data_IF_474750801401
#
_entry.id   IF_474750801401
#
_cell.length_a   1.000
_cell.length_b   1.000
_cell.length_c   1.000
_cell.angle_alpha   90.00
_cell.angle_beta   90.00
_cell.angle_gamma   90.00
#
_symmetry.space_group_name_H-M   'P 1'
#
loop_
_entity.id
_entity.type
_entity.pdbx_description
1 polymer ?
#
# COMPACT_ATOMS: atom_id res chain seq x y z
N UNK A 1 2.89 -39.12 -68.00
CA UNK A 1 3.38 -38.72 -66.84
C UNK A 1 2.57 -37.90 -66.22
N UNK A 2 1.90 -37.69 -65.16
CA UNK A 2 1.11 -36.71 -64.82
C UNK A 2 1.92 -35.83 -63.68
N UNK A 3 1.61 -34.76 -63.36
CA UNK A 3 2.39 -33.78 -62.40
C UNK A 3 1.21 -33.25 -61.57
N UNK A 4 1.02 -33.80 -60.50
CA UNK A 4 -0.25 -33.38 -59.82
C UNK A 4 0.57 -32.28 -58.50
N UNK A 5 0.28 -30.67 -58.90
CA UNK A 5 0.59 -29.70 -58.09
C UNK A 5 -0.42 -29.87 -57.24
N UNK A 6 0.40 -30.51 -55.83
CA UNK A 6 -0.29 -29.81 -54.41
C UNK A 6 0.07 -28.64 -53.70
N UNK A 7 -1.50 -27.79 -54.09
CA UNK A 7 -1.31 -26.05 -53.69
C UNK A 7 -1.14 -26.72 -51.71
N UNK A 8 -0.21 -26.49 -51.12
CA UNK A 8 -0.12 -26.44 -49.42
C UNK A 8 -0.69 -24.89 -49.60
N UNK A 9 -1.98 -24.56 -48.77
CA UNK A 9 -2.38 -23.42 -48.21
C UNK A 9 -2.16 -23.97 -46.84
N UNK A 10 -0.85 -23.02 -46.39
CA UNK A 10 -0.65 -22.83 -45.05
C UNK A 10 -1.13 -21.63 -44.27
N UNK A 11 -2.26 -22.11 -43.43
CA UNK A 11 -3.28 -21.43 -42.68
C UNK A 11 -1.87 -20.28 -41.27
N UNK A 12 -2.04 -19.30 -41.61
CA UNK A 12 -1.11 -18.87 -40.61
C UNK A 12 -2.17 -18.17 -39.48
N UNK A 13 -2.18 -19.22 -38.32
CA UNK A 13 -2.64 -18.96 -36.96
C UNK A 13 -1.78 -18.07 -36.71
N UNK A 14 -2.70 -16.97 -36.78
CA UNK A 14 -2.83 -15.37 -35.75
C UNK A 14 -3.13 -15.70 -34.63
N UNK A 15 -1.69 -16.05 -33.90
CA UNK A 15 -2.19 -16.08 -32.17
C UNK A 15 -1.87 -14.58 -32.17
N UNK A 16 -3.55 -14.18 -31.49
CA UNK A 16 -3.42 -13.01 -30.84
C UNK A 16 -3.19 -13.16 -29.71
N UNK A 17 -1.99 -13.15 -28.83
CA UNK A 17 -1.28 -13.12 -27.99
C UNK A 17 -2.48 -11.91 -26.88
N UNK A 18 -3.25 -12.37 -26.53
CA UNK A 18 -4.40 -11.37 -25.42
C UNK A 18 -3.20 -11.26 -24.73
N UNK A 19 -2.41 -9.56 -24.63
CA UNK A 19 -1.70 -8.97 -23.97
C UNK A 19 -2.41 -8.99 -22.14
N UNK A 20 -2.05 -9.66 -21.42
CA UNK A 20 -2.10 -9.22 -19.91
C UNK A 20 -1.97 -7.78 -19.58
N UNK A 21 -2.96 -7.28 -20.25
CA UNK A 21 -3.65 -6.02 -18.94
C UNK A 21 -3.42 -6.00 -17.79
N UNK A 22 -2.78 -6.14 -17.33
CA UNK A 22 -2.66 -5.77 -15.81
C UNK A 22 -3.54 -4.31 -15.08
N UNK A 23 -5.17 -4.26 -15.22
CA UNK A 23 -5.44 -3.17 -14.51
C UNK A 23 -4.98 -2.79 -12.96
N UNK A 24 -4.66 -1.67 -13.08
CA UNK A 24 -4.64 -0.91 -11.24
C UNK A 24 -5.24 -0.43 -10.97
N UNK A 25 -5.90 -0.73 -9.50
CA UNK A 25 -6.63 0.23 -8.95
C UNK A 25 -5.35 0.66 -7.67
N UNK A 26 -6.32 1.50 -6.86
CA UNK A 26 -5.19 2.36 -5.87
C UNK A 26 -7.00 2.76 -4.88
N UNK A 27 -6.47 2.24 -3.50
CA UNK A 27 -7.72 2.66 -2.42
C UNK A 27 -6.55 3.72 -1.96
N UNK A 28 -7.93 4.49 -1.45
CA UNK A 28 -7.67 6.20 -1.33
C UNK A 28 -8.63 6.41 -0.28
N UNK A 29 -7.84 7.27 0.45
CA UNK A 29 -9.10 8.13 1.71
C UNK A 29 -8.64 10.09 0.92
N UNK A 30 -9.75 10.52 1.58
CA UNK A 30 -9.74 11.96 1.21
C UNK A 30 -9.54 13.20 2.49
N UNK A 31 -9.19 14.22 2.46
CA UNK A 31 -9.53 14.71 3.97
C UNK A 31 -8.68 13.90 4.47
N UNK A 32 -9.42 13.83 6.02
CA UNK A 32 -8.86 13.32 7.14
C UNK A 32 -9.07 11.71 7.50
N UNK A 33 -10.11 11.63 6.08
CA UNK A 33 -10.60 9.85 6.27
C UNK A 33 -12.35 9.96 6.57
N UNK A 34 -12.85 10.80 7.03
CA UNK A 34 -14.11 10.82 7.68
C UNK A 34 -14.98 10.24 6.54
N UNK A 35 -14.97 10.18 4.98
CA UNK A 35 -15.82 9.84 3.96
C UNK A 35 -15.64 8.60 4.02
N UNK A 36 -14.18 7.73 4.17
CA UNK A 36 -14.34 6.23 4.15
C UNK A 36 -13.47 5.94 2.93
N UNK A 37 -13.55 4.74 2.23
CA UNK A 37 -12.92 4.46 0.98
C UNK A 37 -13.12 4.72 0.02
N UNK A 38 -12.04 5.02 -0.80
CA UNK A 38 -12.40 5.81 -2.19
C UNK A 38 -11.16 4.83 -3.12
N UNK A 39 -12.30 4.25 -4.23
CA UNK A 39 -11.05 3.63 -5.53
C UNK A 39 -10.79 4.73 -6.46
N UNK A 40 -9.77 4.55 -6.86
CA UNK A 40 -9.19 4.87 -8.93
C UNK A 40 -8.74 3.21 -9.31
N UNK A 41 -8.80 3.85 -10.73
CA UNK A 41 -7.90 2.37 -11.29
C UNK A 41 -7.36 3.28 -12.32
N UNK A 42 -6.58 2.61 -12.73
CA UNK A 42 -5.52 3.26 -14.13
C UNK A 42 -5.25 1.76 -14.68
N UNK A 43 -4.99 2.26 -16.58
CA UNK A 43 -4.31 1.32 -17.09
C UNK A 43 -3.42 1.35 -17.37
N UNK A 44 -2.32 2.93 -17.05
CA UNK A 44 -0.77 2.72 -17.66
C UNK A 44 -0.09 2.78 -16.43
N UNK A 45 -0.84 3.44 -15.08
CA UNK A 45 0.36 3.94 -13.90
C UNK A 45 0.50 5.30 -13.90
N UNK A 46 -0.19 5.84 -15.00
CA UNK A 46 0.09 7.44 -15.29
C UNK A 46 -0.97 8.09 -14.92
N UNK A 47 -2.08 7.66 -15.72
CA UNK A 47 -3.43 8.41 -15.25
C UNK A 47 -4.30 8.11 -14.44
N UNK A 48 -4.91 8.48 -13.33
CA UNK A 48 -6.01 7.44 -12.52
C UNK A 48 -6.98 8.18 -12.25
N UNK A 49 -8.09 7.43 -12.58
CA UNK A 49 -9.30 7.76 -13.04
C UNK A 49 -10.17 7.21 -11.48
N UNK A 50 -11.08 8.16 -10.66
CA UNK A 50 -12.07 7.88 -9.54
C UNK A 50 -12.97 6.92 -10.39
N UNK A 51 -13.07 5.68 -9.32
CA UNK A 51 -14.71 5.12 -9.75
C UNK A 51 -16.12 5.55 -8.99
N UNK A 52 -16.73 5.15 -9.46
CA UNK A 52 -18.40 5.43 -9.34
C UNK A 52 -18.30 7.28 -8.85
N UNK A 53 -17.69 8.19 -9.63
CA UNK A 53 -17.58 9.75 -9.37
C UNK A 53 -17.17 9.75 -8.39
N UNK A 54 -16.19 8.70 -7.60
CA UNK A 54 -15.11 9.44 -6.17
C UNK A 54 -15.98 9.30 -5.14
N UNK A 55 -17.39 8.41 -5.09
CA UNK A 55 -18.36 8.08 -3.93
C UNK A 55 -17.01 7.36 -3.04
N UNK A 56 -17.72 7.64 -1.85
CA UNK A 56 -16.86 6.43 -0.83
C UNK A 56 -17.45 5.11 -1.25
N UNK A 57 -17.03 4.02 -0.82
CA UNK A 57 -17.23 2.24 -1.17
C UNK A 57 -17.36 2.08 0.06
N UNK A 58 -16.67 2.82 1.27
CA UNK A 58 -17.29 2.07 2.27
C UNK A 58 -17.19 3.41 3.31
N UNK A 59 -17.95 3.21 4.04
CA UNK A 59 -17.85 4.74 5.21
C UNK A 59 -17.51 3.67 6.71
N UNK A 60 -16.69 4.65 7.41
CA UNK A 60 -16.10 4.07 8.42
C UNK A 60 -17.04 3.95 9.39
N UNK A 61 -16.95 3.27 10.18
CA UNK A 61 -17.86 2.17 11.78
C UNK A 61 -16.53 2.10 12.59
N UNK A 62 -15.24 1.09 12.54
CA UNK A 62 -14.37 1.00 13.24
C UNK A 62 -13.42 2.28 13.67
N UNK A 63 -13.20 1.77 14.97
CA UNK A 63 -12.31 3.09 15.97
C UNK A 63 -13.83 4.02 16.42
N UNK A 64 -13.30 4.97 17.78
CA UNK A 64 -14.31 5.71 18.55
C UNK A 64 -14.52 7.15 17.46
N UNK A 65 -13.12 7.46 17.12
CA UNK A 65 -13.34 8.45 15.72
C UNK A 65 -13.56 8.31 14.74
N UNK A 66 -14.10 6.79 13.99
CA UNK A 66 -14.43 6.61 12.84
C UNK A 66 -13.90 7.23 11.82
N UNK A 67 -12.73 7.14 11.43
CA UNK A 67 -11.77 7.56 10.48
C UNK A 67 -11.47 6.29 9.39
N UNK A 68 -11.04 6.41 7.92
CA UNK A 68 -10.46 5.29 7.06
C UNK A 68 -9.36 6.26 6.84
N UNK A 69 -8.45 6.22 7.30
CA UNK A 69 -7.03 6.85 6.45
C UNK A 69 -6.13 5.43 6.12
N UNK A 70 -5.36 5.61 5.33
CA UNK A 70 -3.93 4.97 4.72
C UNK A 70 -4.84 3.19 4.36
N UNK A 71 -5.99 3.10 3.50
CA UNK A 71 -6.54 2.08 3.57
C UNK A 71 -5.35 1.56 2.86
N UNK A 72 -4.88 0.03 3.22
CA UNK A 72 -4.42 -0.95 2.39
C UNK A 72 -5.09 -1.94 1.97
N UNK A 73 -5.08 -2.28 1.01
CA UNK A 73 -6.17 -3.50 0.55
C UNK A 73 -5.08 -4.43 -0.27
N UNK A 74 -5.27 -6.10 0.01
CA UNK A 74 -4.42 -6.99 -0.54
C UNK A 74 -5.65 -7.45 -1.66
N UNK A 75 -5.25 -8.64 -2.39
CA UNK A 75 -6.12 -9.76 -2.55
C UNK A 75 -5.03 -10.71 -2.03
N UNK A 76 -5.53 -11.88 -1.30
CA UNK A 76 -5.36 -13.19 -0.65
C UNK A 76 -5.08 -14.15 -1.91
N UNK A 77 -4.65 -15.59 -1.37
CA UNK A 77 -4.47 -15.81 -2.49
C UNK A 77 -5.47 -16.94 -3.06
N UNK A 78 -6.32 -16.48 -2.06
CA UNK A 78 -7.79 -17.73 -2.26
C UNK A 78 -8.81 -16.65 -2.74
N UNK A 79 -8.29 -15.52 -3.40
CA UNK A 79 -9.23 -14.60 -4.24
C UNK A 79 -9.78 -13.46 -3.59
N UNK A 80 -9.96 -13.97 -2.38
CA UNK A 80 -10.37 -12.88 -1.28
C UNK A 80 -9.97 -11.40 -1.03
N UNK A 81 -10.73 -10.88 -0.84
CA UNK A 81 -9.64 -9.41 -0.34
C UNK A 81 -9.51 -8.61 1.26
N UNK A 82 -8.52 -8.13 1.14
CA UNK A 82 -8.54 -7.84 2.97
C UNK A 82 -8.18 -6.47 3.09
N UNK A 83 -8.66 -5.39 3.56
CA UNK A 83 -8.36 -4.28 3.80
C UNK A 83 -8.12 -3.96 5.43
N UNK A 84 -7.02 -3.44 5.38
CA UNK A 84 -6.63 -2.60 6.97
C UNK A 84 -6.36 -0.91 6.37
N UNK A 85 -6.96 -0.41 7.70
CA UNK A 85 -7.00 0.93 7.59
C UNK A 85 -6.45 1.77 9.30
N UNK A 86 -6.20 3.47 9.37
CA UNK A 86 -6.08 4.23 10.48
C UNK A 86 -7.53 4.17 11.13
N UNK A 87 -7.61 4.09 12.00
CA UNK A 87 -9.31 4.47 12.83
C UNK A 87 -9.18 5.69 13.61
N UNK A 88 -7.86 6.19 13.89
CA UNK A 88 -7.94 7.59 14.73
C UNK A 88 -6.64 7.83 14.89
N UNK A 89 -6.23 9.22 14.84
CA UNK A 89 -5.10 9.92 15.28
C UNK A 89 -4.14 9.39 16.87
N UNK A 90 -5.07 8.66 17.65
CA UNK A 90 -4.78 8.53 19.33
C UNK A 90 -5.34 7.05 19.75
N UNK A 91 -5.26 5.99 19.05
CA UNK A 91 -6.15 4.56 19.26
C UNK A 91 -4.86 3.50 19.21
N UNK A 92 -5.24 2.81 19.75
CA UNK A 92 -4.63 1.04 20.03
C UNK A 92 -4.82 -0.01 18.66
N UNK A 93 -5.87 0.66 18.04
CA UNK A 93 -6.30 -0.27 17.19
C UNK A 93 -6.37 0.12 15.44
N UNK A 94 -6.21 -1.00 14.87
CA UNK A 94 -6.49 -0.53 13.20
C UNK A 94 -7.93 -1.39 12.88
N UNK A 95 -8.27 -0.69 11.68
CA UNK A 95 -9.75 -1.32 11.13
C UNK A 95 -9.32 -2.53 10.11
N UNK A 96 -10.00 -3.36 10.24
CA UNK A 96 -10.47 -5.19 9.38
C UNK A 96 -11.40 -4.87 8.90
N UNK A 97 -11.49 -5.06 7.43
CA UNK A 97 -12.48 -5.65 6.52
C UNK A 97 -11.97 -6.17 5.68
N UNK A 98 -13.05 -7.45 4.61
CA UNK A 98 -12.88 -8.09 3.64
C UNK A 98 -13.85 -8.28 2.64
N UNK A 99 -13.70 -8.25 1.47
CA UNK A 99 -14.85 -8.34 1.03
C UNK A 99 -14.09 -9.55 -0.56
N UNK A 100 -15.53 -9.88 -1.34
CA UNK A 100 -14.66 -10.86 -2.42
C UNK A 100 -14.70 -9.95 -4.09
N UNK A 101 -15.51 -8.60 -3.26
CA UNK A 101 -15.86 -7.88 -5.03
C UNK A 101 -15.49 -6.31 -5.29
N UNK A 102 -14.59 -5.95 -3.94
CA UNK A 102 -14.79 -4.86 -3.40
C UNK A 102 -15.88 -4.09 -3.37
N UNK A 103 -16.79 -4.68 -3.50
CA UNK A 103 -18.36 -3.70 -3.36
C UNK A 103 -18.88 -4.22 -1.94
N UNK A 104 -18.83 -5.26 -1.67
CA UNK A 104 -19.68 -5.79 -0.45
C UNK A 104 -18.49 -6.23 0.56
N UNK A 105 -18.69 -5.19 1.47
CA UNK A 105 -17.38 -5.51 2.68
C UNK A 105 -18.43 -5.99 3.78
N UNK A 106 -17.39 -7.14 4.49
CA UNK A 106 -17.81 -7.30 5.62
C UNK A 106 -18.16 -6.79 6.75
N UNK A 107 -19.16 -6.58 7.50
CA UNK A 107 -19.01 -6.17 8.66
C UNK A 107 -17.29 -5.50 9.28
N UNK A 108 -17.45 -4.36 9.77
CA UNK A 108 -15.89 -3.64 9.94
C UNK A 108 -14.96 -3.94 11.83
N UNK A 109 -14.24 -4.12 11.42
CA UNK A 109 -13.82 -4.84 13.04
C UNK A 109 -12.68 -4.08 13.87
N UNK A 110 -11.89 -3.97 14.99
CA UNK A 110 -10.90 -3.56 15.29
C UNK A 110 -10.07 -4.58 15.92
N UNK A 111 -8.91 -4.38 14.98
CA UNK A 111 -7.64 -5.18 15.42
C UNK A 111 -6.71 -4.06 16.72
N UNK A 112 -6.65 -5.20 17.85
CA UNK A 112 -6.21 -4.66 18.67
C UNK A 112 -4.46 -4.65 19.43
N UNK A 113 -3.74 -4.13 17.91
CA UNK A 113 -2.61 -4.42 17.51
C UNK A 113 -1.64 -3.79 19.18
N UNK A 114 -2.16 -2.83 19.60
CA UNK A 114 -0.93 -1.91 20.48
C UNK A 114 -1.71 -1.90 22.01
N UNK A 115 -3.34 -2.44 22.03
CA UNK A 115 -3.70 -1.91 23.19
C UNK A 115 -3.00 -2.79 24.63
N UNK A 116 -2.14 -3.68 24.34
CA UNK A 116 -1.52 -4.36 25.94
C UNK A 116 -0.11 -3.48 26.14
N UNK A 117 -0.08 -2.45 25.36
CA UNK A 117 1.28 -1.39 25.35
C UNK A 117 0.54 -0.45 25.94
N UNK A 118 0.46 0.03 27.64
CA UNK A 118 -0.15 1.21 27.96
C UNK A 118 0.25 2.47 27.39
N UNK A 119 1.70 2.72 27.49
CA UNK A 119 2.22 4.05 26.79
C UNK A 119 2.50 4.21 25.38
N UNK A 120 1.58 3.30 24.37
CA UNK A 120 1.52 3.47 22.68
C UNK A 120 0.38 4.84 23.03
N UNK A 121 1.04 5.56 21.86
CA UNK A 121 -0.31 6.39 21.32
C UNK A 121 -0.92 6.53 20.38
N UNK A 122 -0.50 5.69 19.76
CA UNK A 122 -0.97 5.51 18.33
C UNK A 122 -0.90 4.04 17.17
N UNK A 123 -1.15 3.60 16.51
CA UNK A 123 -1.60 2.34 15.66
C UNK A 123 -1.86 3.05 13.87
N UNK A 124 -1.00 3.83 13.44
CA UNK A 124 -0.86 4.41 12.50
C UNK A 124 -0.46 3.50 10.65
N UNK A 125 -0.88 4.32 9.48
CA UNK A 125 -0.76 3.26 8.58
C UNK A 125 -0.27 1.74 8.26
N UNK A 126 -1.51 1.10 9.02
CA UNK A 126 -1.24 -0.29 8.46
C UNK A 126 -1.35 -1.25 6.95
N UNK A 127 -0.09 -1.67 6.65
CA UNK A 127 0.23 -2.83 5.52
C UNK A 127 -0.37 -4.02 6.06
N UNK A 128 -1.17 -4.40 4.58
CA UNK A 128 -0.88 -6.24 4.76
C UNK A 128 0.22 -6.43 3.59
N UNK A 129 0.86 -7.49 3.81
CA UNK A 129 1.72 -8.47 2.92
C UNK A 129 1.55 -9.99 3.20
N UNK A 130 1.28 -10.67 2.42
CA UNK A 130 0.85 -12.55 1.98
C UNK A 130 2.75 -12.72 1.76
N UNK A 131 3.12 -12.95 2.85
CA UNK A 131 4.05 -14.29 2.53
C UNK A 131 4.19 -15.40 2.14
N UNK A 132 4.85 -15.50 1.11
CA UNK A 132 4.71 -16.85 0.26
C UNK A 132 5.41 -18.15 0.92
N UNK A 133 6.07 -17.35 1.58
CA UNK A 133 6.98 -18.58 2.04
C UNK A 133 6.62 -19.24 3.13
N UNK A 134 6.16 -18.83 4.63
CA UNK A 134 5.60 -19.01 5.81
C UNK A 134 3.72 -19.37 5.30
N UNK A 135 3.20 -18.97 4.38
CA UNK A 135 1.79 -18.76 3.83
C UNK A 135 1.27 -18.11 5.07
N UNK A 136 1.92 -17.09 5.76
CA UNK A 136 0.97 -15.88 6.27
C UNK A 136 0.70 -14.55 5.86
N UNK A 137 0.18 -13.75 6.21
CA UNK A 137 -0.16 -12.62 6.10
C UNK A 137 0.98 -12.18 7.48
N UNK A 138 1.70 -10.67 6.98
CA UNK A 138 1.93 -9.79 7.96
C UNK A 138 1.44 -8.64 7.98
N UNK A 139 1.29 -8.11 9.30
CA UNK A 139 0.60 -6.94 8.88
C UNK A 139 1.38 -5.86 9.75
N UNK A 140 1.91 -4.60 9.17
CA UNK A 140 2.92 -3.85 9.74
C UNK A 140 2.38 -2.62 10.36
N UNK A 141 3.00 -1.75 10.86
CA UNK A 141 1.95 -0.43 11.23
C UNK A 141 3.04 0.14 11.31
N UNK A 142 2.78 1.61 12.20
CA UNK A 142 3.94 2.63 12.89
C UNK A 142 2.85 3.02 14.21
N UNK A 143 3.49 3.23 14.81
CA UNK A 143 3.22 3.48 16.77
C UNK A 143 4.59 4.49 17.43
N UNK A 144 4.39 5.57 18.11
CA UNK A 144 5.13 5.81 19.00
C UNK A 144 4.83 5.32 20.39
N UNK A 145 5.78 4.66 21.25
CA UNK A 145 5.99 4.45 22.87
C UNK A 145 7.03 6.15 23.59
N UNK A 146 6.39 6.76 23.90
CA UNK A 146 7.34 7.83 24.62
C UNK A 146 8.46 6.94 25.34
N UNK A 147 9.80 7.57 25.30
CA UNK A 147 11.07 7.38 25.97
C UNK A 147 11.79 5.49 25.29
N UNK A 148 10.70 5.27 24.88
CA UNK A 148 11.69 3.99 24.27
C UNK A 148 12.69 3.91 23.24
N UNK A 149 12.67 4.55 22.53
CA UNK A 149 13.72 4.74 22.13
C UNK A 149 14.28 6.47 21.73
N UNK A 150 15.54 6.64 22.50
CA UNK A 150 16.12 7.65 22.82
C UNK A 150 16.84 8.53 21.57
N UNK A 151 16.82 7.10 20.69
CA UNK A 151 18.03 7.26 19.41
C UNK A 151 16.63 8.22 18.55
N UNK A 152 16.48 9.58 17.86
CA UNK A 152 15.44 10.17 17.56
C UNK A 152 14.41 11.24 17.97
N UNK A 153 14.42 10.61 19.01
CA UNK A 153 13.08 11.04 20.10
C UNK A 153 12.84 12.76 19.76
N UNK A 154 14.36 13.30 19.98
CA UNK A 154 13.95 15.05 19.62
C UNK A 154 14.18 14.99 18.09
N UNK A 155 14.07 14.19 17.82
CA UNK A 155 14.08 15.05 15.80
C UNK A 155 12.53 14.74 14.92
N UNK A 156 12.07 14.04 15.65
CA UNK A 156 10.17 14.28 15.39
C UNK A 156 9.55 15.04 15.63
N UNK A 157 8.20 14.39 14.79
CA UNK A 157 7.05 15.76 14.96
C UNK A 157 6.24 15.89 16.16
N UNK A 158 6.49 16.91 17.00
CA UNK A 158 6.54 17.24 18.71
C UNK A 158 6.17 15.99 19.63
N UNK A 159 5.61 15.23 20.08
CA UNK A 159 5.66 13.90 20.83
C UNK A 159 5.72 12.39 20.15
N UNK A 160 6.05 12.50 18.86
CA UNK A 160 5.63 11.47 17.81
C UNK A 160 7.84 11.05 17.81
N UNK A 161 7.75 9.78 17.84
CA UNK A 161 9.00 9.05 17.58
C UNK A 161 8.67 7.51 16.84
N UNK A 162 8.07 7.25 15.44
CA UNK A 162 7.84 6.10 15.58
C UNK A 162 8.54 4.92 15.17
N UNK A 163 8.00 3.60 15.49
CA UNK A 163 8.66 2.83 14.59
C UNK A 163 7.91 1.16 14.34
N UNK A 164 8.58 0.75 13.62
CA UNK A 164 7.33 0.51 12.85
C UNK A 164 7.52 -1.13 14.10
N UNK A 165 5.92 -2.15 13.74
CA UNK A 165 5.83 -3.17 14.11
C UNK A 165 5.25 -3.89 13.77
N UNK A 166 4.61 -5.27 13.66
CA UNK A 166 3.64 -6.15 13.15
C UNK A 166 3.10 -7.25 13.88
N UNK A 167 2.29 -7.56 13.39
CA UNK A 167 1.38 -9.08 13.78
C UNK A 167 1.74 -9.83 12.76
N UNK A 168 1.23 -11.40 12.67
CA UNK A 168 1.15 -12.36 11.89
C UNK A 168 -0.33 -12.70 12.08
N UNK A 169 -0.68 -13.44 10.75
CA UNK A 169 -2.67 -14.00 10.55
C UNK A 169 -2.27 -15.32 9.53
N UNK A 170 -2.75 -16.21 9.66
CA UNK A 170 -3.19 -16.91 8.40
C UNK A 170 -5.01 -16.32 8.31
N UNK A 171 -5.81 -16.32 8.79
CA UNK A 171 -7.42 -15.67 8.48
C UNK A 171 -7.70 -14.92 9.21
N UNK A 172 -6.75 -13.73 9.80
CA UNK A 172 -7.27 -12.16 10.51
C UNK A 172 -8.57 -12.59 11.87
N UNK A 173 -8.59 -13.40 12.21
CA UNK A 173 -8.87 -14.06 13.58
C UNK A 173 -8.17 -14.14 14.81
N UNK A 174 -6.98 -14.81 14.30
CA UNK A 174 -5.91 -14.82 15.10
C UNK A 174 -4.85 -14.27 14.53
N UNK A 175 -4.01 -13.69 15.58
CA UNK A 175 -2.71 -12.75 15.27
C UNK A 175 -1.61 -13.40 16.50
N UNK A 176 -0.52 -13.30 16.14
CA UNK A 176 0.57 -13.28 16.77
C UNK A 176 0.74 -12.33 17.83
N UNK A 177 1.65 -12.30 18.38
CA UNK A 177 1.73 -11.17 19.57
C UNK A 177 2.88 -10.10 18.92
N UNK A 178 2.19 -8.82 19.18
CA UNK A 178 2.79 -7.48 18.14
C UNK A 178 4.66 -8.20 19.13
N UNK A 179 5.06 -7.39 18.08
CA UNK A 179 6.55 -7.61 17.90
C UNK A 179 7.25 -6.51 17.11
N UNK A 180 8.01 -5.64 17.47
CA UNK A 180 9.24 -4.61 16.60
C UNK A 180 9.84 -5.42 14.99
N UNK A 181 9.05 -4.72 14.25
CA UNK A 181 9.58 -4.55 12.83
C UNK A 181 10.77 -4.20 11.94
N UNK A 182 10.62 -2.65 12.46
CA UNK A 182 12.26 -2.15 12.07
C UNK A 182 12.45 -0.73 12.92
N UNK A 183 13.99 -0.85 13.52
CA UNK A 183 14.61 0.29 13.59
C UNK A 183 15.76 0.52 13.03
N UNK A 184 16.36 1.55 12.74
CA UNK A 184 17.78 1.76 12.26
C UNK A 184 18.12 3.18 13.37
N UNK A 185 17.31 3.60 14.54
CA UNK A 185 18.06 4.69 14.95
C UNK A 185 17.35 5.76 14.47
N UNK A 186 16.59 5.98 13.81
CA UNK A 186 15.68 7.39 12.88
C UNK A 186 14.01 7.37 13.31
N UNK A 187 13.25 7.93 13.30
CA UNK A 187 11.57 8.28 13.33
C UNK A 187 11.37 7.89 11.87
N UNK A 188 10.62 6.50 11.95
CA UNK A 188 9.98 5.70 11.09
C UNK A 188 8.77 5.31 10.56
N UNK A 189 8.26 5.86 9.77
CA UNK A 189 6.35 5.54 9.30
C UNK A 189 6.20 4.44 7.87
N UNK A 190 4.73 4.57 7.93
CA UNK A 190 4.27 4.12 6.46
C UNK A 190 5.40 2.99 5.68
N UNK A 191 5.29 2.42 6.30
CA UNK A 191 5.97 1.03 5.53
C UNK A 191 5.12 0.17 4.37
N UNK A 192 5.95 -0.24 3.35
CA UNK A 192 5.80 -1.37 1.93
C UNK A 192 6.06 -2.08 1.85
N UNK A 193 5.37 -3.52 1.99
CA UNK A 193 6.81 -4.63 1.55
C UNK A 193 6.58 -5.00 0.02
N UNK A 194 7.80 -5.52 -1.00
CA UNK A 194 7.35 -6.06 -1.80
C UNK A 194 8.79 -7.50 -1.82
N UNK A 195 8.31 -8.76 -2.94
CA UNK A 195 9.57 -9.14 -3.10
C UNK A 195 9.79 -9.15 -4.56
N UNK A 196 11.30 -9.03 -4.39
CA UNK A 196 12.28 -9.10 -5.75
C UNK A 196 13.04 -10.16 -5.61
N UNK A 197 12.49 -11.27 -6.28
CA UNK A 197 12.87 -12.44 -6.46
C UNK A 197 12.64 -12.98 -5.40
N UNK A 198 13.71 -13.62 -4.18
CA UNK A 198 13.76 -14.18 -2.78
C UNK A 198 13.79 -12.93 -1.77
N UNK A 199 14.12 -11.94 -2.32
CA UNK A 199 14.63 -10.53 -1.39
C UNK A 199 13.26 -9.74 -1.11
N UNK A 200 12.92 -9.78 0.35
CA UNK A 200 11.95 -8.78 0.82
C UNK A 200 12.63 -7.45 0.82
N UNK A 201 11.78 -6.30 0.02
CA UNK A 201 11.89 -5.06 0.18
C UNK A 201 10.88 -4.64 0.72
N UNK A 202 11.50 -3.28 1.18
CA UNK A 202 10.80 -2.68 2.53
C UNK A 202 10.67 -1.08 2.27
N UNK A 203 10.23 -0.38 1.30
CA UNK A 203 9.98 0.99 1.27
C UNK A 203 9.23 1.62 2.90
N UNK A 204 9.78 2.97 3.20
CA UNK A 204 9.59 3.75 4.27
C UNK A 204 9.64 4.78 4.13
N UNK A 205 8.96 6.00 4.99
CA UNK A 205 9.47 6.88 5.09
C UNK A 205 9.99 7.48 6.20
N UNK A 206 11.45 8.13 5.96
CA UNK A 206 12.35 8.66 7.12
C UNK A 206 11.41 10.01 7.05
N UNK A 207 11.04 9.48 8.91
CA UNK A 207 9.95 10.98 9.20
C UNK A 207 10.46 12.01 10.10
N UNK A 208 11.98 11.74 10.21
CA UNK A 208 12.88 12.66 10.51
C UNK A 208 12.41 14.32 10.19
N UNK A 209 12.22 15.25 11.10
CA UNK A 209 11.58 16.74 11.28
C UNK A 209 13.12 17.74 11.01
N UNK A 210 14.14 17.41 12.00
CA UNK A 210 15.58 18.66 12.16
C UNK A 210 16.40 17.43 11.82
N UNK A 211 17.35 17.56 11.23
CA UNK A 211 16.96 18.19 10.25
C UNK A 211 15.98 17.49 9.20
N UNK A 212 15.39 18.00 8.09
CA UNK A 212 14.00 17.77 7.67
C UNK A 212 14.80 16.18 6.66
N UNK A 213 14.38 15.46 7.43
CA UNK A 213 14.43 14.31 5.69
C UNK A 213 13.05 13.87 5.01
N UNK A 214 11.85 13.77 5.76
CA UNK A 214 10.65 13.40 5.11
C UNK A 214 10.30 12.63 3.80
N UNK A 215 11.23 11.49 3.34
CA UNK A 215 11.85 11.12 2.00
C UNK A 215 11.30 9.96 2.51
N UNK A 216 10.81 9.28 1.22
CA UNK A 216 10.94 7.69 1.41
C UNK A 216 12.47 7.13 0.68
N UNK A 217 12.71 6.19 1.33
CA UNK A 217 13.76 5.37 1.57
C UNK A 217 13.43 3.54 0.91
N UNK A 218 13.73 3.35 0.63
CA UNK A 218 14.03 1.38 -0.22
C UNK A 218 15.69 0.91 1.73
N UNK A 219 14.99 -0.17 1.85
CA UNK A 219 16.19 -1.29 2.08
C UNK A 219 15.61 -2.81 1.91
N UNK A 220 16.64 -3.70 2.24
CA UNK A 220 16.16 -5.20 1.74
C UNK A 220 16.99 -6.33 2.52
N UNK A 221 16.23 -7.38 2.71
CA UNK A 221 16.47 -8.35 3.41
C UNK A 221 16.10 -10.19 2.82
N UNK A 222 16.54 -10.80 3.00
CA UNK A 222 16.36 -12.06 3.00
C UNK A 222 15.88 -12.50 3.96
N UNK A 223 15.12 -12.40 4.87
CA UNK A 223 14.74 -12.85 5.92
C UNK A 223 13.21 -11.13 6.05
N UNK A 224 12.03 -12.02 6.12
CA UNK A 224 10.63 -10.86 6.33
C UNK A 224 10.60 -10.32 7.62
N UNK A 225 11.23 -10.41 8.52
CA UNK A 225 11.05 -9.67 9.99
C UNK A 225 12.57 -9.25 10.35
N UNK A 226 13.48 -9.48 10.00
CA UNK A 226 14.59 -9.26 10.29
C UNK A 226 15.96 -9.41 9.60
N UNK A 227 17.14 -8.32 10.11
CA UNK A 227 18.44 -8.42 9.03
C UNK A 227 18.33 -7.28 7.59
N UNK A 228 17.28 -6.19 8.10
CA UNK A 228 17.42 -5.28 6.58
C UNK A 228 18.89 -4.44 6.95
N UNK A 229 19.44 -4.34 5.43
CA UNK A 229 20.39 -3.78 5.65
C UNK A 229 20.09 -1.79 5.56
N UNK A 230 21.28 -1.46 5.75
CA UNK A 230 21.04 0.13 6.11
C UNK A 230 20.20 0.42 5.45
N UNK A 231 18.97 1.23 5.58
CA UNK A 231 18.67 2.28 4.35
C UNK A 231 19.17 2.89 3.38
N UNK A 232 18.63 2.63 2.06
CA UNK A 232 19.31 3.92 0.58
C UNK A 232 19.37 5.09 1.35
N UNK A 233 19.98 5.97 0.39
CA UNK A 233 19.55 7.48 0.10
C UNK A 233 18.34 8.06 0.12
N UNK A 234 17.64 9.07 0.00
CA UNK A 234 15.94 9.23 -0.27
C UNK A 234 16.36 8.83 -1.72
N UNK A 235 15.07 8.39 -2.37
CA UNK A 235 14.67 7.42 -3.76
C UNK A 235 13.36 9.20 -3.87
N UNK A 236 12.99 9.97 -3.30
CA UNK A 236 12.19 11.17 -3.99
C UNK A 236 13.08 12.00 -3.88
N UNK A 237 12.28 13.48 -4.43
CA UNK A 237 12.89 14.72 -4.51
C UNK A 237 12.99 15.41 -3.37
N UNK A 238 13.61 16.82 -3.56
CA UNK A 238 13.37 17.77 -2.52
C UNK A 238 12.13 18.55 -2.73
N UNK A 239 11.45 17.13 -1.73
CA UNK A 239 10.03 17.77 -1.01
C UNK A 239 9.27 16.44 0.15
N UNK A 240 8.71 17.03 0.87
CA UNK A 240 8.05 16.08 1.37
C UNK A 240 7.11 15.09 0.92
N UNK A 241 7.34 13.58 1.15
CA UNK A 241 6.55 12.83 0.70
C UNK A 241 6.18 11.61 2.00
N UNK A 242 5.11 10.60 1.51
CA UNK A 242 4.79 9.89 2.75
C UNK A 242 3.82 8.70 1.70
N UNK A 243 3.20 7.92 2.69
CA UNK A 243 2.68 6.80 2.23
C UNK A 243 3.10 5.93 1.07
N UNK A 244 4.72 5.24 0.75
CA UNK A 244 5.15 4.85 -0.49
C UNK A 244 4.30 3.48 -0.47
N UNK A 245 3.85 3.42 -1.75
CA UNK A 245 3.15 2.13 -2.70
C UNK A 245 3.98 1.34 -3.62
N UNK A 246 3.62 -0.02 -3.46
CA UNK A 246 4.92 -0.15 -4.40
C UNK A 246 4.27 -1.06 -5.65
N UNK A 247 4.48 -0.91 -7.26
CA UNK A 247 4.15 -1.84 -7.81
C UNK A 247 5.25 -2.02 -8.77
N UNK A 248 5.02 -3.25 -9.33
CA UNK A 248 6.03 -3.85 -10.26
C UNK A 248 5.54 -4.04 -11.69
N UNK A 249 5.68 -2.71 -12.67
CA UNK A 249 4.75 -2.47 -13.78
C UNK A 249 6.13 -2.79 -15.10
N UNK A 250 5.88 -4.16 -15.72
CA UNK A 250 7.27 -4.41 -16.79
C UNK A 250 8.32 -4.34 -16.31
N UNK A 251 9.70 -3.53 -16.73
CA UNK A 251 10.81 -3.40 -16.11
C UNK A 251 10.85 -2.66 -14.82
N UNK A 252 9.76 -1.81 -14.33
CA UNK A 252 9.84 -1.05 -13.66
C UNK A 252 9.71 -1.13 -12.30
N UNK A 253 10.01 -0.80 -11.44
CA UNK A 253 9.50 -0.55 -9.86
C UNK A 253 9.03 0.69 -9.79
N UNK A 254 7.69 0.97 -9.42
CA UNK A 254 7.33 1.73 -9.51
C UNK A 254 6.73 2.60 -7.73
N UNK A 255 7.24 3.42 -7.07
CA UNK A 255 6.94 3.53 -5.99
C UNK A 255 5.91 5.10 -6.46
N UNK A 256 4.33 4.93 -5.66
CA UNK A 256 3.41 6.34 -5.51
C UNK A 256 3.47 6.57 -3.97
N UNK A 257 3.40 8.25 -3.59
CA UNK A 257 3.53 8.92 -2.70
C UNK A 257 2.44 10.14 -2.34
N UNK A 258 2.23 10.50 -1.08
CA UNK A 258 1.59 11.38 -1.16
C UNK A 258 2.46 12.86 -0.88
N UNK A 259 2.41 13.46 -1.72
CA UNK A 259 3.48 14.74 -1.78
C UNK A 259 1.88 15.96 -0.57
N UNK A 260 1.94 15.64 0.61
CA UNK A 260 0.96 15.82 1.61
C UNK A 260 1.16 17.83 1.56
N UNK A 261 1.77 18.33 1.39
CA UNK A 261 2.45 20.00 1.46
C UNK A 261 1.76 20.72 -0.04
N UNK A 262 1.99 19.52 -1.41
CA UNK A 262 1.82 20.32 -2.40
C UNK A 262 0.51 19.67 -2.75
N UNK A 263 -0.34 19.15 -2.18
CA UNK A 263 -1.83 18.10 -2.04
C UNK A 263 -1.64 17.67 -3.14
N UNK A 264 -0.98 16.69 -3.77
CA UNK A 264 -0.84 16.11 -5.02
C UNK A 264 -0.20 14.67 -4.67
N UNK A 265 -0.72 13.60 -5.45
CA UNK A 265 -0.03 11.98 -5.53
C UNK A 265 1.47 12.46 -6.02
N UNK A 266 2.67 11.76 -5.95
CA UNK A 266 3.95 11.38 -6.86
C UNK A 266 4.55 10.35 -6.75
N UNK A 267 5.27 10.20 -7.65
CA UNK A 267 5.67 8.74 -8.17
C UNK A 267 7.24 8.55 -8.61
N UNK A 268 7.95 7.75 -8.02
CA UNK A 268 9.52 7.65 -8.89
C UNK A 268 9.24 6.19 -9.42
N UNK A 269 10.23 5.93 -10.22
CA UNK A 269 10.10 4.81 -10.75
C UNK A 269 11.90 4.37 -10.73
N UNK A 270 12.33 3.06 -10.73
CA UNK A 270 13.47 2.06 -10.79
C UNK A 270 13.50 1.34 -12.28
N UNK A 271 13.97 0.70 -12.65
CA UNK A 271 14.38 -0.74 -13.20
C UNK A 271 15.44 -1.67 -12.12
N UNK A 272 16.26 -1.09 -11.10
CA UNK A 272 17.43 -1.59 -10.48
C UNK A 272 17.21 -1.91 -8.90
N UNK A 273 16.84 -0.65 -8.66
CA UNK A 273 15.96 0.01 -7.31
C UNK A 273 17.39 0.65 -7.30
N UNK A 274 18.17 0.96 -7.60
CA UNK A 274 19.51 1.99 -7.11
C UNK A 274 18.80 3.45 -7.69
N UNK A 275 18.85 3.53 -9.29
CA UNK A 275 18.85 4.75 -9.90
C UNK A 275 17.42 5.16 -10.33
N UNK A 276 16.54 5.93 -9.35
CA UNK A 276 15.44 6.81 -9.28
C UNK A 276 14.89 7.39 -10.10
N UNK A 277 14.08 7.59 -11.44
CA UNK A 277 13.68 8.65 -11.89
C UNK A 277 12.40 9.38 -11.12
N UNK A 278 12.53 10.48 -10.91
CA UNK A 278 11.04 11.08 -10.55
C UNK A 278 10.12 11.16 -11.86
N UNK A 279 9.02 11.04 -11.56
CA UNK A 279 7.90 10.99 -12.42
C UNK A 279 6.34 11.50 -12.04
N UNK A 280 6.58 12.28 -10.81
CA UNK A 280 5.81 12.93 -10.44
C UNK A 280 4.62 14.03 -11.24
N UNK A 281 5.41 14.64 -12.02
CA UNK A 281 4.52 15.54 -13.70
C UNK A 281 4.26 15.13 -14.47
N UNK A 282 4.40 13.59 -14.21
CA UNK A 282 3.88 12.78 -15.52
C UNK A 282 2.51 11.88 -14.90
N UNK A 283 2.19 11.62 -13.83
CA UNK A 283 1.20 11.02 -12.69
C UNK A 283 0.11 11.98 -12.74
N UNK A 284 -1.16 11.88 -12.56
CA UNK A 284 -2.17 12.47 -12.46
C UNK A 284 -3.46 11.35 -11.67
N UNK A 285 -3.87 12.16 -10.25
CA UNK A 285 -4.53 11.30 -9.43
C UNK A 285 -5.91 12.05 -9.48
N UNK A 286 -7.09 11.45 -8.79
CA UNK A 286 -8.17 12.14 -8.56
C UNK A 286 -8.13 13.35 -7.71
N UNK A 287 -8.81 14.69 -7.39
CA UNK A 287 -8.43 15.37 -6.93
C UNK A 287 -8.53 15.10 -5.47
N UNK A 288 -7.63 15.53 -4.05
CA UNK A 288 -8.03 15.21 -2.88
C UNK A 288 -7.70 13.48 -2.31
N UNK A 289 -7.33 12.87 -3.62
CA UNK A 289 -6.33 11.38 -3.35
C UNK A 289 -5.32 11.73 -2.51
N UNK A 290 -5.00 11.01 -1.08
CA UNK A 290 -4.17 10.95 -0.24
C UNK A 290 -3.42 9.60 -0.38
N UNK A 291 -2.72 9.20 0.93
CA UNK A 291 -1.78 7.77 1.13
C UNK A 291 -2.69 6.64 1.26
N UNK A 292 -2.63 6.03 0.00
CA UNK A 292 -3.29 4.49 0.37
C UNK A 292 -2.47 3.25 -0.40
N UNK A 293 -3.17 2.18 -1.28
CA UNK A 293 -2.54 1.14 -1.55
C UNK A 293 -2.86 0.95 -3.42
N UNK A 294 -2.12 0.58 -3.72
CA UNK A 294 -1.86 0.51 -5.25
C UNK A 294 -2.51 -1.03 -5.15
N UNK A 295 -2.73 -2.24 -6.31
CA UNK A 295 -2.86 -3.42 -6.49
C UNK A 295 -3.63 -3.71 -7.66
N UNK A 296 -3.16 -4.80 -8.65
CA UNK A 296 -3.63 -5.25 -9.75
C UNK A 296 -4.79 -5.88 -9.28
N UNK A 297 -5.68 -5.49 -10.90
CA UNK A 297 -6.77 -6.57 -10.58
C UNK A 297 -7.57 -6.85 -12.16
N UNK A 298 -8.04 -7.74 -11.91
CA UNK A 298 -8.83 -8.53 -13.55
C UNK A 298 -9.41 -7.56 -14.19
N UNK A 299 -9.46 -7.98 -15.74
CA UNK A 299 -10.03 -6.85 -15.97
C UNK A 299 -11.81 -6.57 -15.95
N UNK A 300 -12.47 -8.17 -15.77
CA UNK A 300 -13.70 -8.46 -15.30
C UNK A 300 -14.19 -7.92 -13.92
N UNK A 301 -13.34 -7.69 -13.01
CA UNK A 301 -13.00 -7.20 -11.89
C UNK A 301 -13.84 -5.62 -12.05
N UNK A 302 -12.63 -4.97 -12.71
CA UNK A 302 -12.88 -3.71 -13.16
C UNK A 302 -14.24 -3.22 -13.65
N UNK A 303 -14.70 -3.89 -14.82
CA UNK A 303 -15.37 -3.62 -15.76
C UNK A 303 -17.24 -3.61 -14.70
N UNK A 304 -16.61 -4.52 -13.36
CA UNK A 304 -17.79 -4.97 -12.37
C UNK A 304 -18.19 -3.34 -11.84
N UNK A 305 -16.80 -2.86 -11.26
CA UNK A 305 -17.07 -2.02 -10.81
C UNK A 305 -17.27 -0.70 -11.39
N UNK A 306 -17.00 -0.76 -12.59
CA UNK A 306 -17.35 0.80 -13.03
C UNK A 306 -18.46 0.70 -13.40
N UNK A 307 -19.58 -0.79 -13.86
CA UNK A 307 -20.62 -0.43 -13.49
C UNK A 307 -22.10 -0.56 -12.34
N UNK A 308 -20.85 -0.57 -11.50
CA UNK A 308 -21.65 -0.55 -10.10
C UNK A 308 -21.68 1.31 -9.57
N UNK A 309 -23.47 0.90 -9.56
CA UNK A 309 -23.51 2.19 -8.95
C UNK A 309 -23.99 2.41 -7.48
N UNK A 310 -23.04 3.09 -6.68
CA UNK A 310 -23.29 3.14 -5.28
C UNK A 310 -24.16 3.92 -4.87
N UNK A 311 -25.57 3.69 -4.15
CA UNK A 311 -26.39 4.22 -3.63
C UNK A 311 -26.29 4.49 -2.10
N UNK A 312 -26.07 5.32 -1.17
CA UNK A 312 -25.77 5.31 -0.17
C UNK A 312 -27.45 5.43 0.35
N UNK A 313 -28.30 5.16 1.13
CA UNK A 313 -29.42 5.60 1.39
C UNK A 313 -29.77 6.20 2.60
#
# INVERSE_FOLDING_TARGET
MKYFLLLLMMLSQIVISQSNQNFFLFSYFTGNGEDGLHLAYSEDGYEWKSLNGNKTFLKPTAGKDKLMRDPCIIQGPKGKFHMVWTVSWNEKVIGYASSEDLIHWSEQQEIPVMVHEEEAKNSWAPEIFFDPKSKKYIIIWSTTIPGRFPEGEKTGDSKYNHRMYYVTTRDFKKFSNTKLFFDQGFNVIDGTLALNGDDYLLFLKDETRYPPEKNIRVTSSKNLTKGYAPVSKPITGDYWAEGPTVLKNGDYWWVYFDQYRRKKMGAVRSKDLIHWEDVSDRVRFPKGTRHGSIFTVKKDLLDKLLKTNLSYE
#
